data_IF_736828137879
#
_entry.id   IF_736828137879
#
_cell.length_a   1.000
_cell.length_b   1.000
_cell.length_c   1.000
_cell.angle_alpha   90.00
_cell.angle_beta   90.00
_cell.angle_gamma   90.00
#
_symmetry.space_group_name_H-M   'P 1'
#
loop_
_entity.id
_entity.type
_entity.pdbx_description
1 polymer ?
#
# COMPACT_ATOMS: atom_id res chain seq x y z
N UNK A 1 21.88 1.42 17.89
CA UNK A 1 21.03 2.32 17.44
C UNK A 1 19.82 1.82 17.61
N UNK A 2 18.95 2.63 18.55
CA UNK A 2 17.27 2.46 19.11
C UNK A 2 16.48 2.66 17.53
N UNK A 3 15.53 1.34 17.50
CA UNK A 3 14.61 1.51 16.48
C UNK A 3 13.31 1.36 17.15
N UNK A 4 12.32 2.88 17.06
CA UNK A 4 11.30 2.91 17.36
C UNK A 4 10.36 2.44 15.98
N UNK A 5 9.58 1.32 15.84
CA UNK A 5 8.15 0.82 15.58
C UNK A 5 7.02 1.45 15.78
N UNK A 6 6.28 2.09 14.35
CA UNK A 6 5.00 2.72 14.68
C UNK A 6 3.98 1.51 13.79
N UNK A 7 3.16 1.04 14.24
CA UNK A 7 2.01 0.22 14.01
C UNK A 7 1.23 0.82 13.05
N UNK A 8 0.73 0.21 11.65
CA UNK A 8 -0.44 1.00 11.03
C UNK A 8 -1.46 1.47 11.78
N UNK A 9 -1.96 1.00 13.02
CA UNK A 9 -3.23 1.53 13.59
C UNK A 9 -2.92 2.42 14.38
N UNK A 10 -1.42 3.08 15.08
CA UNK A 10 -1.04 4.54 15.91
C UNK A 10 -2.02 5.42 14.66
N UNK A 11 -2.74 5.77 15.03
CA UNK A 11 -3.81 7.03 14.45
C UNK A 11 -3.22 8.18 14.88
N UNK A 12 -2.46 8.36 16.24
CA UNK A 12 -1.77 9.03 17.19
C UNK A 12 -0.17 10.04 16.24
N UNK A 13 0.07 8.93 15.52
CA UNK A 13 0.99 9.21 14.67
C UNK A 13 0.96 9.49 13.04
N UNK A 14 0.23 8.50 12.70
CA UNK A 14 -0.52 8.25 11.38
C UNK A 14 -1.78 8.83 10.85
N UNK A 15 -1.92 9.46 9.53
CA UNK A 15 -2.58 10.25 9.47
C UNK A 15 -2.67 9.75 8.12
N UNK A 16 -4.37 9.45 7.84
CA UNK A 16 -4.52 8.57 6.37
C UNK A 16 -5.51 9.90 5.78
N UNK A 17 -5.26 9.58 4.65
CA UNK A 17 -6.58 10.56 3.64
C UNK A 17 -7.68 9.61 3.21
N UNK A 18 -8.81 10.72 3.78
CA UNK A 18 -10.27 10.31 3.78
C UNK A 18 -10.72 9.44 3.28
N UNK A 19 -11.42 8.30 3.37
CA UNK A 19 -12.37 7.59 2.81
C UNK A 19 -11.67 6.92 1.52
N UNK A 20 -10.20 6.26 1.53
CA UNK A 20 -9.42 5.98 0.68
C UNK A 20 -8.29 4.53 1.49
N UNK A 21 -8.47 4.38 2.69
CA UNK A 21 -8.34 3.61 3.73
C UNK A 21 -9.01 2.53 4.23
N UNK A 22 -8.80 1.23 3.86
CA UNK A 22 -9.36 0.62 4.95
C UNK A 22 -8.55 -0.57 6.10
N UNK A 23 -9.13 -0.79 7.04
CA UNK A 23 -8.54 -2.32 8.54
C UNK A 23 -8.54 -3.32 7.42
N UNK A 24 -7.34 -4.08 7.65
CA UNK A 24 -7.16 -5.49 7.47
C UNK A 24 -6.55 -5.91 8.54
N UNK A 25 -6.00 -7.28 8.51
CA UNK A 25 -4.76 -8.17 9.49
C UNK A 25 -4.81 -9.01 9.44
N UNK A 26 -3.81 -10.39 9.42
CA UNK A 26 -3.87 -11.59 9.51
C UNK A 26 -2.81 -11.41 10.98
N UNK A 27 -2.68 -13.20 12.01
CA UNK A 27 -1.39 -12.99 12.74
C UNK A 27 -0.25 -12.84 11.91
N UNK A 28 -0.07 -13.20 10.66
CA UNK A 28 1.21 -12.68 10.25
C UNK A 28 2.00 -10.83 9.94
N UNK A 29 0.64 -10.30 10.12
CA UNK A 29 1.22 -9.27 10.36
C UNK A 29 1.86 -8.77 11.59
N UNK A 30 2.54 -7.22 11.33
CA UNK A 30 2.60 -6.69 12.98
C UNK A 30 1.76 -6.21 13.54
N UNK A 31 1.11 -6.38 15.18
CA UNK A 31 0.21 -6.94 15.95
C UNK A 31 -0.74 -6.67 15.02
N UNK A 32 -0.91 -7.92 14.43
CA UNK A 32 -2.36 -8.70 13.26
C UNK A 32 -3.20 -7.34 12.73
N UNK A 33 -2.59 -6.61 12.68
CA UNK A 33 -3.58 -5.44 11.76
C UNK A 33 -2.85 -4.92 10.50
N UNK A 34 -3.41 -4.37 9.53
CA UNK A 34 -3.07 -3.67 7.99
C UNK A 34 -3.96 -2.73 7.93
N UNK A 35 -3.14 -1.59 6.95
CA UNK A 35 -4.05 -0.72 6.39
C UNK A 35 -4.23 -0.99 4.59
N UNK A 36 -5.25 -1.38 4.28
CA UNK A 36 -5.46 -1.38 2.83
C UNK A 36 -5.55 -0.14 2.49
N UNK A 37 -5.45 0.01 0.54
CA UNK A 37 -6.07 1.02 -0.04
C UNK A 37 -6.22 0.38 -1.72
N UNK A 38 -6.79 0.34 -2.15
CA UNK A 38 -7.17 0.37 -3.70
C UNK A 38 -7.25 1.22 -4.62
N UNK A 39 -7.21 2.59 -3.71
CA UNK A 39 -7.50 3.91 -4.48
C UNK A 39 -6.10 4.56 -4.71
N UNK A 40 -6.10 4.76 -6.51
CA UNK A 40 -4.55 5.15 -6.96
C UNK A 40 -4.80 6.95 -6.10
N UNK A 41 -3.58 7.66 -5.35
CA UNK A 41 -3.34 8.62 -4.56
C UNK A 41 -4.07 8.65 -2.97
N UNK A 42 -4.07 7.37 -2.74
CA UNK A 42 -4.33 7.05 -1.18
C UNK A 42 -2.77 7.53 -0.72
N UNK A 43 -3.23 8.71 0.56
CA UNK A 43 -1.85 8.78 1.12
C UNK A 43 -2.06 8.45 2.82
N UNK A 44 -0.84 8.32 3.05
CA UNK A 44 -0.35 8.38 4.40
C UNK A 44 0.64 9.42 4.86
N UNK A 45 0.64 10.05 5.88
CA UNK A 45 1.80 10.87 6.31
C UNK A 45 2.10 10.46 7.77
N UNK A 46 3.14 10.98 8.50
CA UNK A 46 3.49 10.41 9.19
C UNK A 46 5.01 11.15 9.24
N UNK A 47 4.88 12.31 10.72
CA UNK A 47 5.89 12.81 11.09
C UNK A 47 7.02 12.38 11.75
N UNK A 48 7.78 12.26 12.15
CA UNK A 48 8.86 11.66 13.11
C UNK A 48 10.22 12.71 13.63
N UNK A 49 10.78 12.18 14.51
CA UNK A 49 11.81 13.34 14.74
C UNK A 49 13.00 12.21 14.88
N UNK A 50 14.03 12.02 13.77
CA UNK A 50 14.76 11.14 13.69
C UNK A 50 15.52 11.17 12.60
N UNK A 51 16.23 10.26 12.34
CA UNK A 51 17.79 10.23 11.19
C UNK A 51 17.41 8.83 10.25
N UNK A 52 16.73 8.20 10.36
CA UNK A 52 15.85 7.08 9.23
C UNK A 52 14.69 6.93 9.20
N UNK A 53 14.06 6.46 8.63
CA UNK A 53 12.99 5.87 8.57
C UNK A 53 12.70 4.52 7.18
N UNK A 54 12.00 4.00 7.75
CA UNK A 54 11.53 3.06 6.67
C UNK A 54 10.02 2.59 6.84
N UNK A 55 9.22 1.80 5.92
CA UNK A 55 7.76 1.30 5.57
C UNK A 55 7.87 -0.07 5.38
N UNK A 56 7.31 -0.44 5.73
CA UNK A 56 6.98 -1.93 5.61
C UNK A 56 5.52 -2.89 5.80
N UNK A 57 4.82 -4.15 4.51
CA UNK A 57 4.00 -3.96 4.12
C UNK A 57 3.48 -5.43 4.13
N UNK A 58 2.63 -5.57 3.33
CA UNK A 58 2.15 -7.07 2.72
C UNK A 58 1.72 -6.99 1.06
N UNK A 59 2.81 -7.48 0.64
CA UNK A 59 2.64 -8.17 -0.81
C UNK A 59 2.06 -9.06 -1.10
N UNK A 60 0.43 -8.71 -1.64
CA UNK A 60 -0.35 -9.63 -2.08
C UNK A 60 0.12 -10.57 -2.98
N UNK A 61 -0.21 -11.79 -2.84
CA UNK A 61 -0.34 -13.04 -3.98
C UNK A 61 -0.90 -12.62 -4.50
N UNK A 62 -0.43 -12.88 -6.39
CA UNK A 62 -1.15 -12.43 -7.30
C UNK A 62 -0.93 -13.75 -7.98
N UNK A 63 -2.22 -14.06 -8.68
CA UNK A 63 -2.41 -15.06 -9.64
C UNK A 63 -1.32 -15.31 -10.40
N UNK A 64 -0.65 -15.75 -10.71
CA UNK A 64 -0.15 -16.12 -12.04
C UNK A 64 -0.46 -15.85 -13.59
N UNK A 65 -1.53 -16.23 -13.30
CA UNK A 65 -2.10 -16.09 -15.16
C UNK A 65 -2.69 -14.70 -15.17
N UNK A 66 -2.76 -13.75 -14.01
CA UNK A 66 -3.24 -12.52 -13.71
C UNK A 66 -1.69 -11.48 -13.90
N UNK A 67 -1.14 -11.76 -14.17
CA UNK A 67 0.33 -10.78 -14.13
C UNK A 67 0.87 -9.98 -15.79
N UNK A 68 -0.01 -11.13 -16.56
CA UNK A 68 0.05 -10.24 -17.77
C UNK A 68 -0.92 -9.25 -18.38
N UNK A 69 -2.10 -8.89 -17.47
CA UNK A 69 -2.77 -8.49 -17.68
C UNK A 69 -3.34 -7.42 -16.58
N UNK A 70 -2.28 -7.23 -15.52
CA UNK A 70 -2.70 -6.53 -13.93
C UNK A 70 -1.41 -5.34 -14.16
N UNK A 71 -1.52 -4.16 -13.73
CA UNK A 71 -0.26 -3.86 -13.75
C UNK A 71 0.02 -3.77 -11.80
N UNK A 72 1.65 -3.58 -11.60
CA UNK A 72 2.10 -3.97 -10.70
C UNK A 72 1.52 -3.11 -9.93
N UNK A 73 1.58 -2.95 -8.49
CA UNK A 73 0.77 -1.85 -7.44
C UNK A 73 2.42 -0.95 -7.21
N UNK A 74 2.27 0.49 -7.38
CA UNK A 74 3.40 1.45 -7.00
C UNK A 74 3.09 1.98 -6.09
N UNK A 75 4.12 2.29 -5.40
CA UNK A 75 3.86 3.31 -4.31
C UNK A 75 5.10 4.51 -4.25
N UNK A 76 4.36 5.60 -3.23
CA UNK A 76 6.00 6.51 -3.98
C UNK A 76 5.71 6.97 -2.12
N UNK A 77 7.58 7.43 -2.03
CA UNK A 77 8.03 8.23 -1.02
C UNK A 77 8.34 9.32 -0.94
N UNK A 78 7.78 10.52 -0.20
CA UNK A 78 8.45 11.63 0.01
C UNK A 78 9.24 12.08 1.39
N UNK A 79 10.49 12.70 1.89
CA UNK A 79 10.67 12.81 2.41
C UNK A 79 10.71 14.25 2.45
N UNK A 80 10.08 14.95 3.25
CA UNK A 80 10.40 16.52 3.46
C UNK A 80 9.94 17.43 2.16
N UNK A 81 10.90 18.01 1.97
CA UNK A 81 10.84 18.52 0.17
C UNK A 81 11.73 17.70 -0.37
N UNK A 82 12.37 16.60 -0.50
CA UNK A 82 13.17 15.70 -1.44
C UNK A 82 12.38 14.83 -2.67
N UNK A 83 12.95 14.80 -3.10
CA UNK A 83 12.84 13.96 -4.47
C UNK A 83 12.20 12.94 -4.08
N UNK A 84 10.73 12.52 -5.05
CA UNK A 84 10.01 11.12 -4.80
C UNK A 84 10.60 10.29 -5.13
N UNK A 85 10.42 9.26 -4.21
CA UNK A 85 10.99 7.61 -4.51
C UNK A 85 10.18 6.45 -4.72
N UNK A 86 10.21 6.29 -5.56
CA UNK A 86 9.27 4.82 -6.63
C UNK A 86 9.30 3.71 -6.04
N UNK A 87 8.86 2.87 -5.40
CA UNK A 87 8.89 1.09 -4.95
C UNK A 87 7.14 0.34 -6.31
N UNK A 88 7.75 -0.12 -6.94
CA UNK A 88 7.50 -1.22 -7.74
C UNK A 88 7.19 -2.37 -6.93
N UNK A 89 6.37 -3.00 -6.16
CA UNK A 89 6.14 -4.55 -5.96
C UNK A 89 5.83 -5.38 -7.42
N UNK A 90 6.66 -6.49 -6.40
CA UNK A 90 6.50 -7.32 -7.64
C UNK A 90 5.77 -8.16 -7.59
N UNK A 91 5.47 -8.99 -8.64
CA UNK A 91 4.62 -10.12 -8.29
C UNK A 91 5.07 -11.77 -7.79
N UNK A 92 3.91 -12.16 -6.91
CA UNK A 92 4.63 -13.29 -5.89
C UNK A 92 3.41 -14.10 -5.75
N UNK A 93 3.89 -14.87 -5.71
CA UNK A 93 2.66 -16.42 -5.75
C UNK A 93 1.63 -16.30 -4.34
N UNK A 94 2.34 -15.85 -3.23
CA UNK A 94 2.05 -15.70 -2.17
C UNK A 94 2.10 -14.87 -1.43
N UNK A 95 1.63 -14.27 -0.15
CA UNK A 95 1.66 -13.27 0.54
C UNK A 95 3.23 -13.08 1.02
N UNK A 96 3.80 -11.98 0.65
CA UNK A 96 4.84 -11.81 1.18
C UNK A 96 4.30 -10.40 2.83
N UNK A 97 4.92 -11.33 4.00
CA UNK A 97 4.58 -9.97 4.77
C UNK A 97 5.75 -9.51 5.12
N UNK A 98 5.84 -8.09 5.92
CA UNK A 98 6.71 -7.59 6.24
C UNK A 98 8.09 -7.19 4.82
N UNK A 99 7.35 -6.70 4.14
CA UNK A 99 8.19 -6.38 2.94
C UNK A 99 8.46 -5.13 2.89
N UNK A 100 9.62 -4.52 2.88
CA UNK A 100 10.35 -3.34 2.99
C UNK A 100 9.92 -2.57 1.38
N UNK A 101 8.74 -1.83 1.44
CA UNK A 101 8.53 -1.02 0.37
C UNK A 101 9.69 0.12 0.02
N UNK A 102 10.27 0.62 1.27
CA UNK A 102 10.71 2.25 1.60
C UNK A 102 11.78 2.19 2.67
N UNK A 103 13.26 2.41 2.11
CA UNK A 103 14.38 3.04 3.62
C UNK A 103 14.93 4.43 3.29
N UNK A 104 14.39 5.36 3.87
CA UNK A 104 14.99 6.67 3.64
C UNK A 104 16.77 6.15 3.58
N UNK A 105 17.42 7.35 2.77
CA UNK A 105 18.97 7.77 3.48
C UNK A 105 19.02 8.41 4.78
N UNK A 106 20.18 8.50 5.13
CA UNK A 106 20.79 8.88 6.17
C UNK A 106 20.41 10.47 6.14
N UNK A 107 19.37 10.80 7.27
CA UNK A 107 18.86 11.89 7.44
C UNK A 107 19.32 12.65 8.07
N UNK A 108 19.53 14.04 8.60
CA UNK A 108 20.08 14.96 9.61
C UNK A 108 19.00 14.46 10.52
N UNK A 109 19.79 14.82 12.04
CA UNK A 109 18.93 14.06 13.35
C UNK A 109 17.89 15.87 13.64
N UNK A 110 16.90 15.27 13.30
CA UNK A 110 15.39 16.57 13.64
C UNK A 110 13.97 16.11 13.51
N UNK A 111 13.28 16.49 13.32
CA UNK A 111 11.66 16.74 12.82
C UNK A 111 11.84 16.23 10.87
N UNK A 112 11.18 15.49 10.51
CA UNK A 112 10.80 14.82 9.05
C UNK A 112 9.36 14.97 9.13
N UNK A 113 9.11 14.84 8.10
CA UNK A 113 7.49 14.12 7.27
C UNK A 113 7.57 13.33 6.08
N UNK A 114 7.50 11.89 6.15
CA UNK A 114 7.08 11.03 5.45
C UNK A 114 5.67 11.31 4.96
N UNK A 115 5.94 11.54 3.67
CA UNK A 115 4.49 11.22 2.74
C UNK A 115 4.42 10.02 1.98
N UNK A 116 3.82 8.97 2.57
CA UNK A 116 3.15 8.11 1.39
C UNK A 116 1.99 8.19 0.42
N UNK A 117 2.30 8.03 -0.69
CA UNK A 117 1.32 7.70 -1.61
C UNK A 117 1.58 6.23 -2.68
N UNK A 118 -0.14 5.46 -2.26
CA UNK A 118 -0.15 4.59 -3.21
C UNK A 118 -0.47 4.98 -4.32
N UNK A 119 -0.26 4.51 -5.22
CA UNK A 119 -0.28 4.65 -7.01
C UNK A 119 -0.83 3.47 -7.59
N UNK A 120 -1.59 2.43 -6.76
CA UNK A 120 -2.05 0.99 -7.32
C UNK A 120 -3.51 1.43 -8.28
N UNK A 121 -3.56 1.54 -9.11
CA UNK A 121 -4.71 1.83 -9.80
C UNK A 121 -5.95 0.66 -9.81
N UNK A 122 -6.61 1.11 -10.09
CA UNK A 122 -8.33 -0.18 -9.52
C UNK A 122 -8.47 -1.39 -10.12
N UNK A 123 -7.14 -1.73 -10.64
CA UNK A 123 -6.77 -3.37 -11.58
C UNK A 123 -5.80 -3.77 -11.04
N UNK A 124 -4.79 -3.49 -10.01
CA UNK A 124 -4.36 -3.83 -9.45
C UNK A 124 -3.78 -4.68 -7.37
N UNK A 125 -3.48 -5.60 -7.66
CA UNK A 125 -3.06 -5.87 -6.26
C UNK A 125 -2.97 -4.33 -5.47
N UNK A 126 -3.52 -4.96 -4.22
CA UNK A 126 -4.35 -3.83 -3.19
C UNK A 126 -2.93 -3.50 -2.91
N UNK A 127 -2.47 -2.04 -1.76
CA UNK A 127 -1.76 -2.00 -1.51
C UNK A 127 -1.79 -1.85 0.39
N UNK A 128 -0.83 -2.50 0.45
CA UNK A 128 -1.26 -2.71 2.16
C UNK A 128 0.44 -2.36 2.86
N UNK A 129 -0.40 -1.40 4.09
CA UNK A 129 0.97 -0.80 4.74
C UNK A 129 0.79 -1.47 6.20
N UNK A 130 2.10 -2.39 6.36
CA UNK A 130 1.86 -2.64 8.01
C UNK A 130 2.52 -1.96 9.67
N UNK A 131 3.72 -1.56 8.95
CA UNK A 131 4.13 -0.59 10.43
C UNK A 131 5.49 -0.07 9.62
N UNK A 132 5.91 1.18 10.42
CA UNK A 132 6.97 1.94 10.13
C UNK A 132 8.11 1.64 10.62
N UNK A 133 8.94 1.70 10.78
CA UNK A 133 10.20 2.23 11.66
C UNK A 133 10.94 3.22 11.59
N UNK A 134 11.40 3.65 12.75
CA UNK A 134 12.61 4.83 12.67
C UNK A 134 13.52 4.79 13.62
N UNK A 135 14.81 5.22 13.25
CA UNK A 135 16.12 6.01 14.10
C UNK A 135 15.66 6.97 14.81
N UNK A 136 14.92 7.31 16.34
CA UNK A 136 14.98 9.09 16.63
C UNK A 136 16.62 9.36 16.84
N UNK A 137 16.05 10.79 17.11
CA UNK A 137 16.90 11.68 16.84
C UNK A 137 17.52 11.45 18.02
N UNK A 138 19.17 11.25 18.42
CA UNK A 138 19.72 11.31 19.78
C UNK A 138 19.17 12.52 20.82
N UNK A 139 18.66 12.55 21.85
CA UNK A 139 18.14 13.26 22.96
C UNK A 139 19.56 13.97 23.62
N UNK A 140 20.05 15.30 22.79
CA UNK A 140 20.95 16.30 23.10
C UNK A 140 20.33 16.29 25.06
N UNK A 141 21.53 14.73 25.32
CA UNK A 141 21.58 15.58 26.77
C UNK A 141 21.82 16.74 27.36
N UNK A 142 20.51 17.11 28.10
CA UNK A 142 20.59 18.70 28.53
C UNK A 142 21.70 18.20 29.86
N UNK A 143 23.12 18.09 29.70
CA UNK A 143 23.93 17.98 30.96
C UNK A 143 24.44 19.48 31.38
N UNK A 144 22.99 20.26 31.93
CA UNK A 144 23.56 21.23 32.79
C UNK A 144 24.14 21.44 34.20
N UNK A 145 25.16 20.58 33.77
CA UNK A 145 26.28 20.95 34.77
C UNK A 145 26.73 22.64 34.60
N UNK A 146 25.94 23.21 35.23
CA UNK A 146 26.35 24.11 35.89
C UNK A 146 27.40 24.63 37.62
N UNK A 147 28.46 24.12 37.02
CA UNK A 147 29.43 24.44 37.97
C UNK A 147 29.86 25.59 38.03
N UNK A 148 29.29 26.76 38.94
CA UNK A 148 29.87 28.15 39.52
C UNK A 148 30.71 27.72 40.58
N UNK A 149 31.64 28.27 40.69
CA UNK A 149 32.45 28.17 42.87
C UNK A 149 31.63 29.75 43.30
N UNK A 150 31.27 29.53 44.28
CA UNK A 150 30.87 30.96 44.71
C UNK A 150 31.65 31.73 45.48
N UNK A 151 32.06 32.89 45.26
CA UNK A 151 32.87 33.63 46.62
C UNK A 151 31.97 34.63 46.95
N UNK A 152 31.89 34.85 47.69
CA UNK A 152 30.87 35.81 48.36
C UNK A 152 31.75 36.27 50.24
N UNK A 153 31.66 37.34 50.62
CA UNK A 153 32.52 37.53 50.99
C UNK A 153 32.37 38.25 52.84
N UNK A 154 32.78 37.93 53.82
CA UNK A 154 32.78 38.09 55.52
C UNK A 154 32.18 38.95 55.75
N UNK A 155 31.09 38.95 56.44
CA UNK A 155 30.79 38.99 57.86
C UNK A 155 31.13 40.68 58.74
N UNK A 156 30.37 41.54 59.84
CA UNK A 156 29.14 41.30 60.04
C UNK A 156 28.68 42.65 60.84
N UNK A 157 27.27 41.56 61.77
CA UNK A 157 26.54 42.68 63.22
C UNK A 157 26.02 43.95 63.40
N UNK A 158 25.28 44.53 63.82
CA UNK A 158 23.99 43.71 64.70
C UNK A 158 22.77 44.53 65.31
N UNK A 159 21.52 43.73 65.79
CA UNK A 159 20.89 44.70 66.81
C UNK A 159 19.50 45.19 65.90
N UNK A 160 18.05 44.62 66.56
CA UNK A 160 17.24 44.74 67.75
C UNK A 160 16.21 43.93 67.54
N UNK A 161 15.47 43.28 67.93
CA UNK A 161 15.25 43.37 69.60
C UNK A 161 13.46 43.24 69.57
N UNK A 162 13.02 41.78 69.88
CA UNK A 162 11.50 41.11 70.12
C UNK A 162 9.81 41.54 69.87
N UNK A 163 9.13 40.54 70.64
CA UNK A 163 8.14 39.86 70.08
C UNK A 163 6.83 40.42 70.33
N UNK A 164 5.80 39.37 70.56
CA UNK A 164 5.00 38.55 69.98
C UNK A 164 3.70 38.42 69.41
N UNK A 165 2.73 36.83 69.52
CA UNK A 165 1.90 36.59 69.30
C UNK A 165 0.95 36.25 68.14
N UNK A 166 0.21 35.97 67.40
CA UNK A 166 -0.51 34.36 68.32
C UNK A 166 -0.82 33.50 67.35
N UNK A 167 -0.81 32.25 68.07
CA UNK A 167 -1.31 30.82 66.85
C UNK A 167 -2.95 30.97 67.11
N UNK A 168 -3.43 29.37 66.32
CA UNK A 168 -3.58 28.71 65.71
C UNK A 168 -5.53 28.85 64.70
N UNK A 169 -5.84 28.33 63.56
CA UNK A 169 -6.83 27.68 63.14
C UNK A 169 -6.78 26.99 62.48
N UNK A 170 -7.64 25.80 62.59
CA UNK A 170 -7.45 24.72 61.52
C UNK A 170 -8.75 24.68 60.79
N UNK A 171 -9.14 23.74 59.56
CA UNK A 171 -10.59 23.24 59.00
C UNK A 171 -10.41 23.84 57.71
N UNK A 172 -10.44 22.72 56.47
CA UNK A 172 -10.54 21.28 56.60
C UNK A 172 -10.57 21.03 54.47
N UNK A 173 -10.55 19.71 54.64
CA UNK A 173 -11.02 19.61 53.01
C UNK A 173 -12.88 19.32 52.75
N UNK A 174 -13.29 19.45 51.84
CA UNK A 174 -14.63 19.34 51.40
C UNK A 174 -14.42 18.82 49.72
N UNK A 175 -14.43 17.39 49.56
CA UNK A 175 -15.56 16.20 49.60
C UNK A 175 -16.14 17.19 48.44
N UNK A 176 -15.95 16.50 47.08
CA UNK A 176 -16.84 16.27 46.07
C UNK A 176 -17.05 14.58 45.50
N UNK A 177 -17.82 14.20 45.83
CA UNK A 177 -18.67 12.59 45.99
C UNK A 177 -19.57 12.42 44.58
N UNK A 178 -19.07 10.99 44.17
CA UNK A 178 -19.52 10.12 43.44
C UNK A 178 -21.09 10.27 42.78
N UNK A 179 -21.36 10.52 41.27
CA UNK A 179 -22.57 9.62 40.95
C UNK A 179 -22.00 8.75 39.12
N UNK A 180 -22.36 8.30 38.89
CA UNK A 180 -22.92 7.39 37.90
C UNK A 180 -21.96 6.16 37.77
N UNK A 181 -22.57 4.84 38.54
CA UNK A 181 -22.37 3.43 38.54
C UNK A 181 -23.70 2.60 38.33
N UNK A 182 -24.25 2.77 37.17
CA UNK A 182 -25.55 1.70 36.54
C UNK A 182 -25.30 2.10 35.07
N UNK A 183 -24.44 2.19 34.62
CA UNK A 183 -24.23 2.30 32.92
C UNK A 183 -23.60 0.75 32.01
N UNK A 184 -22.63 0.26 33.26
CA UNK A 184 -21.06 -0.72 32.78
C UNK A 184 -21.79 -2.26 32.17
N UNK A 185 -23.23 -2.67 32.84
CA UNK A 185 -23.29 -4.21 32.81
C UNK A 185 -24.35 -4.26 31.67
N UNK A 186 -25.23 -3.34 31.44
CA UNK A 186 -25.78 -3.24 29.75
C UNK A 186 -24.95 -2.52 28.61
N UNK A 187 -24.34 -2.50 28.66
CA UNK A 187 -23.28 -2.29 28.04
C UNK A 187 -22.34 -3.54 27.35
N UNK A 188 -22.09 -4.09 28.30
CA UNK A 188 -21.42 -5.43 28.22
C UNK A 188 -22.24 -6.65 27.58
N UNK A 189 -23.37 -6.80 28.01
CA UNK A 189 -24.43 -7.40 27.09
C UNK A 189 -24.95 -7.33 25.89
N UNK A 190 -24.84 -6.17 25.82
CA UNK A 190 -25.25 -5.62 25.04
C UNK A 190 -23.82 -6.21 23.15
N UNK A 191 -22.42 -5.91 23.69
CA UNK A 191 -21.86 -6.46 22.95
C UNK A 191 -21.32 -7.25 23.15
N UNK A 192 -21.56 -8.59 24.03
CA UNK A 192 -21.46 -9.76 24.13
C UNK A 192 -23.08 -10.47 22.79
N UNK A 193 -23.69 -9.69 23.24
CA UNK A 193 -25.16 -10.07 22.09
C UNK A 193 -24.54 -10.09 20.39
N UNK A 194 -24.49 -8.52 20.80
CA UNK A 194 -23.95 -7.98 19.13
C UNK A 194 -22.21 -9.45 18.69
N UNK A 195 -21.52 -9.90 19.73
CA UNK A 195 -20.10 -10.52 18.88
C UNK A 195 -20.94 -12.15 18.81
N UNK A 196 -21.86 -12.18 19.66
CA UNK A 196 -22.53 -13.67 19.02
C UNK A 196 -23.35 -13.85 18.22
N UNK A 197 -24.30 -12.80 17.73
CA UNK A 197 -24.95 -12.67 16.57
C UNK A 197 -23.89 -12.42 15.03
N UNK A 198 -22.94 -11.79 15.65
CA UNK A 198 -21.88 -12.06 13.88
C UNK A 198 -20.86 -13.18 14.04
N UNK A 199 -20.68 -13.55 15.25
CA UNK A 199 -20.32 -15.43 15.25
C UNK A 199 -21.13 -16.28 14.73
N UNK A 200 -22.36 -16.05 15.12
CA UNK A 200 -23.52 -17.15 14.38
C UNK A 200 -23.40 -16.71 12.76
N UNK A 201 -23.60 -15.44 12.40
CA UNK A 201 -23.93 -14.98 10.89
C UNK A 201 -22.81 -15.70 10.32
N UNK A 202 -21.04 -15.32 10.93
CA UNK A 202 -20.20 -16.12 10.43
C UNK A 202 -20.28 -17.42 9.86
N UNK A 203 -20.39 -18.28 11.15
CA UNK A 203 -21.18 -19.61 10.91
C UNK A 203 -21.59 -20.04 9.68
N UNK A 204 -22.91 -19.12 9.37
CA UNK A 204 -23.67 -19.56 8.42
C UNK A 204 -23.48 -19.27 7.29
N UNK A 205 -22.48 -18.30 7.45
CA UNK A 205 -22.21 -18.43 5.80
C UNK A 205 -20.86 -19.11 5.02
N UNK A 206 -20.31 -19.42 6.47
CA UNK A 206 -19.45 -20.69 5.82
C UNK A 206 -19.77 -22.29 5.50
N UNK A 207 -21.25 -22.22 6.46
CA UNK A 207 -21.82 -23.77 6.06
C UNK A 207 -22.57 -23.16 4.00
N UNK A 208 -22.85 -22.24 3.85
CA UNK A 208 -22.99 -21.99 2.20
C UNK A 208 -22.05 -22.06 0.91
N UNK A 209 -20.53 -22.76 1.66
CA UNK A 209 -19.38 -23.12 0.32
C UNK A 209 -19.60 -24.47 0.84
N UNK A 210 -19.97 -24.85 1.36
CA UNK A 210 -19.65 -26.40 0.74
C UNK A 210 -20.64 -27.36 0.30
N UNK A 211 -21.77 -26.60 -0.12
CA UNK A 211 -22.60 -27.26 -0.62
C UNK A 211 -23.10 -27.67 -2.32
N UNK A 212 -21.65 -26.56 -2.79
CA UNK A 212 -21.54 -26.63 -4.13
C UNK A 212 -20.70 -27.38 -4.77
N UNK A 213 -19.76 -27.54 -3.87
CA UNK A 213 -18.07 -29.34 -3.85
C UNK A 213 -19.06 -30.49 -4.14
N UNK A 214 -20.46 -30.51 -3.82
CA UNK A 214 -20.92 -31.96 -3.99
C UNK A 214 -21.63 -32.42 -5.07
N UNK A 215 -21.67 -31.22 -6.15
CA UNK A 215 -22.32 -31.69 -7.36
C UNK A 215 -21.45 -31.78 -8.66
N UNK A 216 -20.28 -31.09 -8.84
CA UNK A 216 -19.60 -31.56 -9.39
C UNK A 216 -18.31 -32.67 -10.02
N UNK A 217 -18.86 -33.57 -8.98
CA UNK A 217 -18.24 -34.70 -9.34
C UNK A 217 -19.24 -35.59 -10.03
N UNK A 218 -19.54 -35.45 -11.19
CA UNK A 218 -20.38 -36.25 -12.27
C UNK A 218 -19.23 -35.92 -13.04
N UNK A 219 -18.61 -37.22 -13.31
CA UNK A 219 -17.29 -37.77 -13.88
C UNK A 219 -17.97 -37.96 -15.47
N UNK A 220 -17.83 -37.19 -16.62
CA UNK A 220 -17.66 -37.62 -17.80
C UNK A 220 -16.95 -38.83 -18.12
N UNK A 221 -17.16 -39.75 -18.70
CA UNK A 221 -16.42 -40.59 -19.42
C UNK A 221 -15.77 -40.09 -20.63
N UNK A 222 -14.32 -40.69 -20.84
CA UNK A 222 -13.51 -40.12 -22.03
C UNK A 222 -14.15 -39.99 -23.29
N UNK A 223 -14.10 -39.67 -24.37
CA UNK A 223 -14.03 -40.18 -25.33
C UNK A 223 -13.38 -40.93 -26.03
N UNK A 224 -13.78 -42.95 -26.64
CA UNK A 224 -12.87 -43.51 -27.01
C UNK A 224 -12.56 -43.10 -28.53
N UNK A 225 -11.10 -43.02 -29.04
CA UNK A 225 -10.92 -42.97 -30.26
C UNK A 225 -10.76 -44.52 -30.59
N UNK A 226 -10.92 -44.44 -32.37
CA UNK A 226 -10.76 -45.40 -33.28
C UNK A 226 -9.26 -45.50 -33.52
N UNK A 227 -8.81 -47.18 -33.80
CA UNK A 227 -8.03 -47.71 -33.56
C UNK A 227 -7.09 -47.13 -35.45
N UNK A 228 -5.83 -46.52 -35.36
CA UNK A 228 -5.11 -46.35 -36.60
C UNK A 228 -4.67 -47.67 -37.26
N UNK A 229 -4.65 -47.51 -38.89
CA UNK A 229 -4.72 -48.80 -39.76
C UNK A 229 -3.73 -48.84 -40.45
N UNK A 230 -2.97 -49.53 -40.53
CA UNK A 230 -1.56 -49.91 -41.16
C UNK A 230 -1.95 -49.99 -42.38
N UNK A 231 -1.24 -49.24 -42.97
CA UNK A 231 -0.93 -49.91 -44.77
C UNK A 231 0.42 -49.91 -45.55
N UNK A 232 1.28 -51.03 -45.82
CA UNK A 232 2.25 -51.18 -45.90
C UNK A 232 2.97 -51.12 -47.78
N UNK A 233 3.93 -49.71 -48.00
CA UNK A 233 4.77 -50.09 -48.97
C UNK A 233 4.27 -49.94 -50.21
N UNK A 234 4.92 -49.09 -51.35
CA UNK A 234 5.13 -49.63 -52.37
C UNK A 234 6.06 -48.57 -53.41
N UNK A 235 7.39 -49.14 -53.53
CA UNK A 235 9.17 -48.24 -53.99
C UNK A 235 9.06 -47.58 -55.13
N UNK A 236 10.22 -46.48 -55.06
CA UNK A 236 10.76 -45.69 -55.78
C UNK A 236 11.22 -46.58 -57.14
N UNK A 237 11.64 -46.26 -58.47
CA UNK A 237 12.75 -45.36 -58.50
C UNK A 237 13.17 -44.02 -59.25
N UNK A 238 14.28 -42.93 -59.03
CA UNK A 238 15.28 -42.77 -59.70
C UNK A 238 14.96 -41.74 -60.55
N UNK A 239 15.78 -40.48 -61.26
CA UNK A 239 17.68 -40.45 -60.74
C UNK A 239 18.12 -38.95 -61.00
N UNK A 240 19.28 -38.65 -61.08
CA UNK A 240 20.25 -37.36 -61.61
C UNK A 240 20.31 -35.81 -61.43
N UNK A 241 20.98 -34.81 -61.10
CA UNK A 241 22.33 -34.86 -60.88
C UNK A 241 22.65 -33.72 -60.54
N UNK A 242 23.90 -33.72 -59.11
CA UNK A 242 24.47 -33.13 -58.49
C UNK A 242 25.35 -31.85 -59.49
N UNK A 243 26.58 -30.87 -59.33
CA UNK A 243 26.60 -29.43 -59.31
C UNK A 243 27.81 -29.00 -59.61
N UNK A 244 28.49 -27.75 -58.66
CA UNK A 244 28.73 -26.85 -58.72
C UNK A 244 29.16 -25.33 -59.56
N UNK A 245 29.07 -24.38 -58.79
CA UNK A 245 29.93 -23.62 -59.45
C UNK A 245 30.10 -21.88 -58.36
N UNK A 246 31.06 -21.87 -57.72
CA UNK A 246 31.25 -20.77 -56.63
C UNK A 246 32.55 -19.57 -57.62
N UNK A 247 31.91 -18.10 -57.02
CA UNK A 247 32.74 -17.30 -57.39
C UNK A 247 32.40 -15.85 -56.63
N UNK A 248 33.27 -15.07 -56.03
CA UNK A 248 33.68 -14.39 -55.60
C UNK A 248 33.79 -13.05 -56.03
N UNK A 249 33.98 -11.34 -55.51
CA UNK A 249 34.30 -10.55 -55.58
C UNK A 249 33.36 -9.11 -55.79
N UNK A 250 34.25 -8.27 -55.08
CA UNK A 250 33.19 -6.55 -54.46
C UNK A 250 33.68 -5.86 -55.41
N UNK A 251 33.65 -4.37 -55.36
CA UNK A 251 32.25 -3.68 -56.22
C UNK A 251 32.86 -2.61 -57.27
N UNK A 252 31.86 -1.55 -57.93
CA UNK A 252 32.22 -0.28 -57.21
C UNK A 252 30.76 0.77 -57.68
N UNK A 253 31.11 1.59 -56.74
CA UNK A 253 30.81 2.82 -56.59
C UNK A 253 30.80 4.22 -57.55
N UNK A 254 30.17 5.05 -58.05
CA UNK A 254 28.99 6.02 -57.46
C UNK A 254 27.95 6.62 -58.01
N UNK A 255 26.71 7.47 -58.07
CA UNK A 255 26.37 8.51 -58.51
C UNK A 255 25.12 8.36 -58.80
N UNK A 256 23.68 9.33 -59.14
CA UNK A 256 24.20 10.53 -58.41
C UNK A 256 22.39 11.22 -58.22
N UNK A 257 22.21 11.87 -57.30
CA UNK A 257 21.01 13.13 -57.70
C UNK A 257 19.69 12.41 -57.75
N UNK A 258 18.70 12.70 -56.81
CA UNK A 258 17.71 13.93 -56.64
C UNK A 258 16.79 13.86 -55.62
N UNK A 259 17.23 15.61 -55.15
CA UNK A 259 15.69 15.80 -54.12
C UNK A 259 14.82 15.84 -54.91
N UNK A 260 13.70 15.45 -53.42
CA UNK A 260 11.91 16.18 -53.45
C UNK A 260 12.08 15.99 -52.31
N UNK A 261 11.91 18.10 -51.59
CA UNK A 261 10.81 18.42 -51.37
C UNK A 261 9.69 17.82 -50.75
N UNK A 262 9.12 17.84 -49.17
CA UNK A 262 7.98 16.78 -48.71
C UNK A 262 7.35 18.16 -48.72
N UNK A 263 6.75 19.39 -49.05
CA UNK A 263 5.76 20.32 -48.76
C UNK A 263 4.23 18.81 -47.85
N UNK A 264 4.41 19.53 -46.65
CA UNK A 264 3.34 19.03 -45.53
C UNK A 264 2.06 19.43 -45.57
N UNK A 265 0.96 19.18 -46.79
CA UNK A 265 -0.04 19.92 -46.40
C UNK A 265 -1.02 18.94 -45.35
N UNK A 266 -1.27 20.16 -44.49
CA UNK A 266 -2.32 20.30 -43.43
C UNK A 266 -3.95 20.17 -44.33
N UNK A 267 -4.56 19.28 -43.78
CA UNK A 267 -5.80 19.26 -44.35
C UNK A 267 -6.43 18.99 -42.68
N UNK A 268 -7.35 19.96 -42.33
CA UNK A 268 -8.08 20.33 -41.73
C UNK A 268 -10.06 19.58 -41.99
N UNK A 269 -10.47 18.93 -41.77
CA UNK A 269 -12.12 18.40 -41.84
C UNK A 269 -12.49 19.25 -40.79
N UNK A 270 -13.65 19.75 -41.36
CA UNK A 270 -14.71 20.28 -40.25
C UNK A 270 -15.98 19.71 -41.20
N UNK A 271 -16.34 18.53 -40.82
CA UNK A 271 -17.74 18.22 -40.83
C UNK A 271 -18.18 16.81 -39.30
N UNK A 272 -19.02 17.41 -38.65
CA UNK A 272 -19.59 17.04 -38.02
C UNK A 272 -21.01 16.21 -38.74
N UNK A 273 -20.80 14.88 -37.99
CA UNK A 273 -21.81 13.66 -39.32
C UNK A 273 -21.15 12.71 -38.69
N UNK A 274 -21.61 11.44 -37.73
CA UNK A 274 -22.00 10.28 -37.70
C UNK A 274 -22.24 9.69 -38.66
N UNK A 275 -21.95 8.81 -39.26
CA UNK A 275 -22.21 8.04 -40.33
C UNK A 275 -22.05 6.59 -39.73
N UNK A 276 -23.25 5.81 -39.76
CA UNK A 276 -23.33 4.19 -39.25
C UNK A 276 -23.43 3.56 -40.51
N UNK A 277 -22.44 2.83 -40.69
CA UNK A 277 -22.38 1.40 -41.58
C UNK A 277 -21.98 0.02 -40.73
N UNK A 278 -23.14 -0.83 -40.69
CA UNK A 278 -22.91 -2.22 -40.08
C UNK A 278 -22.75 -2.29 -38.90
N UNK A 279 -23.77 -2.68 -38.01
CA UNK A 279 -23.82 -4.47 -37.77
C UNK A 279 -23.00 -5.10 -36.53
N UNK A 280 -24.01 -4.39 -35.37
CA UNK A 280 -23.11 -5.06 -33.77
C UNK A 280 -24.28 -4.67 -32.77
N UNK A 281 -25.55 -5.60 -32.31
CA UNK A 281 -26.59 -4.80 -31.38
C UNK A 281 -26.11 -3.46 -30.05
N UNK A 282 -26.80 -2.90 -29.98
CA UNK A 282 -26.62 -1.97 -28.69
C UNK A 282 -27.17 -2.43 -27.55
N UNK A 283 -26.37 -2.83 -26.67
CA UNK A 283 -26.93 -2.81 -24.99
C UNK A 283 -26.97 -1.88 -24.68
N UNK A 284 -27.88 -1.70 -24.47
CA UNK A 284 -28.65 -0.58 -23.36
C UNK A 284 -28.02 -0.53 -22.19
N UNK A 285 -27.21 0.51 -22.08
CA UNK A 285 -26.56 0.69 -20.54
C UNK A 285 -27.50 1.82 -20.01
N UNK A 286 -28.21 1.42 -19.38
CA UNK A 286 -29.19 1.68 -17.94
C UNK A 286 -28.38 2.75 -17.23
N UNK A 287 -28.37 3.94 -17.07
CA UNK A 287 -27.48 5.05 -16.08
C UNK A 287 -28.02 4.63 -14.90
N UNK A 288 -28.19 4.62 -14.19
CA UNK A 288 -28.37 4.43 -12.16
C UNK A 288 -28.43 6.00 -12.14
N UNK A 289 -29.62 6.55 -11.54
CA UNK A 289 -30.18 7.65 -11.07
C UNK A 289 -29.07 8.72 -10.27
N UNK A 290 -28.74 9.90 -10.84
CA UNK A 290 -28.01 10.64 -9.98
C UNK A 290 -28.67 10.81 -8.47
N UNK A 291 -27.73 10.15 -7.59
CA UNK A 291 -28.70 10.82 -6.19
C UNK A 291 -28.20 12.40 -5.84
N UNK A 292 -28.97 13.56 -5.55
CA UNK A 292 -28.53 14.71 -5.85
C UNK A 292 -28.32 14.89 -4.41
N UNK A 293 -26.93 15.69 -4.15
CA UNK A 293 -26.26 16.21 -2.77
C UNK A 293 -27.92 17.02 -1.80
N UNK A 294 -27.70 16.85 -0.94
CA UNK A 294 -28.24 17.07 0.49
C UNK A 294 -27.04 17.24 1.39
#
# INVERSE_FOLDING_TARGET
MDVVTVDDSDLSLLEYSHNQWFLGGSSSEYNSTTHGSFSAGAKMTFKFNGTSVAVYGTISGTDPALQSTVPACNSTYQIDDASLSTYTAPFVSANLYQARYFQSPQLQAGPHTLVLTATCANQGPWFWLDYLTYVPSPVAAAVSVSASPSSVSSSPTPAATSPPATAPTAAGPSSGVLAAAITIPLSVALLLALSALWWLKRLRRQRGARALDLVLDIEDPPPQTPPLGISPFTAFPAVHTAPPGLHKALPPTPGEEKSTDSDARVTQHTDGGVRLEDGLETVGVELPPAYGRY
#
